data_IF_092403799491
#
_entry.id   IF_092403799491
#
_cell.length_a   1.000
_cell.length_b   1.000
_cell.length_c   1.000
_cell.angle_alpha   90.00
_cell.angle_beta   90.00
_cell.angle_gamma   90.00
#
_symmetry.space_group_name_H-M   'P 1'
#
loop_
_entity.id
_entity.type
_entity.pdbx_description
1 polymer ?
#
# COMPACT_ATOMS: atom_id res chain seq x y z
N UNK A 1 18.17 -8.88 -25.80
CA UNK A 1 18.03 -9.56 -24.17
C UNK A 1 18.72 -8.20 -23.23
N UNK A 2 18.34 -6.92 -22.67
CA UNK A 2 19.42 -6.29 -21.86
C UNK A 2 19.39 -6.98 -20.22
N UNK A 3 20.48 -7.76 -19.72
CA UNK A 3 20.51 -8.19 -18.81
C UNK A 3 20.52 -6.91 -18.03
N UNK A 4 20.43 -6.43 -17.33
CA UNK A 4 20.33 -5.42 -16.67
C UNK A 4 20.95 -6.04 -15.06
N UNK A 5 22.39 -6.08 -14.97
CA UNK A 5 23.44 -6.43 -14.34
C UNK A 5 23.05 -4.90 -13.40
N UNK A 6 21.79 -5.47 -12.29
CA UNK A 6 21.45 -4.40 -11.20
C UNK A 6 22.86 -4.77 -9.98
N UNK A 7 23.60 -3.57 -10.07
CA UNK A 7 24.86 -3.59 -8.66
C UNK A 7 23.93 -3.61 -7.77
N UNK A 8 24.03 -4.69 -6.85
CA UNK A 8 22.95 -5.29 -5.76
C UNK A 8 24.03 -4.25 -4.20
N UNK A 9 23.94 -3.15 -4.52
CA UNK A 9 24.07 -2.20 -3.27
C UNK A 9 22.61 -2.68 -2.40
N UNK A 10 22.38 -3.74 -1.73
CA UNK A 10 21.16 -4.17 -0.83
C UNK A 10 21.22 -2.92 -0.01
N UNK A 11 19.75 -1.71 -0.50
CA UNK A 11 19.23 -1.01 0.25
C UNK A 11 18.21 -2.04 0.83
N UNK A 12 18.29 -2.41 2.60
CA UNK A 12 17.41 -2.62 2.98
C UNK A 12 16.16 -1.86 3.36
N UNK A 13 15.22 -2.10 2.63
CA UNK A 13 13.70 -1.44 3.26
C UNK A 13 13.46 -2.19 4.36
N UNK A 14 13.16 -1.57 5.31
CA UNK A 14 12.44 -1.95 6.47
C UNK A 14 10.71 -1.19 6.82
N UNK A 15 9.72 -1.83 7.66
CA UNK A 15 9.01 -0.77 8.02
C UNK A 15 8.81 -0.88 9.53
N UNK A 16 8.42 0.19 9.91
CA UNK A 16 7.86 0.37 11.54
C UNK A 16 6.83 -0.45 12.24
N UNK A 17 7.06 -1.22 13.25
CA UNK A 17 5.67 -1.59 13.92
C UNK A 17 5.55 -0.67 14.80
N UNK A 18 4.43 0.72 15.33
CA UNK A 18 4.41 1.58 16.10
C UNK A 18 3.62 0.80 17.15
N UNK A 19 3.72 -0.70 17.97
CA UNK A 19 3.30 -1.44 18.41
C UNK A 19 2.01 -0.95 19.05
N UNK A 20 1.37 -0.78 18.29
CA UNK A 20 -0.32 0.01 18.63
C UNK A 20 -1.17 -1.58 18.77
N UNK A 21 -2.29 -1.41 19.76
CA UNK A 21 -2.69 -2.86 20.26
C UNK A 21 -4.15 -2.79 19.28
N UNK A 22 -4.22 -3.96 18.75
CA UNK A 22 -5.14 -4.29 17.86
C UNK A 22 -6.68 -4.55 18.68
N UNK A 23 -7.82 -3.97 18.68
CA UNK A 23 -8.76 -4.52 19.12
C UNK A 23 -9.74 -3.09 20.42
N UNK A 24 -8.32 -2.02 20.43
CA UNK A 24 -8.93 -1.04 21.62
C UNK A 24 -8.47 0.24 20.19
N UNK A 25 -8.96 1.23 20.76
CA UNK A 25 -9.45 2.22 20.48
C UNK A 25 -8.09 3.74 20.60
N UNK A 26 -6.79 3.20 19.28
CA UNK A 26 -5.32 3.97 19.27
C UNK A 26 -5.61 5.31 19.17
N UNK A 27 -6.75 6.05 19.05
CA UNK A 27 -6.45 7.31 18.05
C UNK A 27 -5.72 8.45 19.00
N UNK A 28 -6.00 8.29 20.35
CA UNK A 28 -4.96 9.35 21.09
C UNK A 28 -3.80 8.92 21.33
N UNK A 29 -3.40 7.62 21.26
CA UNK A 29 -1.68 7.11 21.14
C UNK A 29 -1.43 7.08 19.89
N UNK A 30 -1.94 7.05 19.17
CA UNK A 30 -1.53 7.43 17.68
C UNK A 30 -1.39 8.52 17.71
N UNK A 31 -2.13 9.97 17.87
CA UNK A 31 -1.74 10.82 17.74
C UNK A 31 -0.76 11.49 18.68
N UNK A 32 -0.72 10.69 19.47
CA UNK A 32 0.95 11.11 20.38
C UNK A 32 2.61 10.75 19.64
N UNK A 33 1.93 9.69 19.25
CA UNK A 33 3.08 9.03 18.64
C UNK A 33 3.72 9.96 16.74
N UNK A 34 2.48 9.94 16.69
CA UNK A 34 3.04 11.15 15.40
C UNK A 34 3.77 12.68 15.87
N UNK A 35 3.02 13.18 16.79
CA UNK A 35 3.67 14.13 17.20
C UNK A 35 5.26 14.13 17.90
N UNK A 36 5.51 13.43 18.40
CA UNK A 36 6.97 12.37 18.33
C UNK A 36 7.92 12.17 17.74
N UNK A 37 6.95 11.94 16.60
CA UNK A 37 7.83 10.96 15.80
C UNK A 37 7.97 11.53 14.74
N UNK A 38 6.96 12.18 13.71
CA UNK A 38 5.91 12.49 12.34
C UNK A 38 5.88 13.35 12.45
N UNK A 39 6.33 14.75 13.47
CA UNK A 39 5.77 15.94 13.63
C UNK A 39 6.01 16.61 11.80
N UNK A 40 7.14 16.28 11.28
CA UNK A 40 7.10 17.03 10.17
C UNK A 40 7.61 15.85 8.44
N UNK A 41 6.45 14.84 9.10
CA UNK A 41 6.17 14.24 7.97
C UNK A 41 5.09 14.61 7.46
N UNK A 42 4.77 14.38 6.60
CA UNK A 42 3.61 14.04 5.05
C UNK A 42 2.89 12.61 5.94
N UNK A 43 1.72 12.46 6.12
CA UNK A 43 1.06 11.43 6.85
C UNK A 43 -0.16 10.80 5.80
N UNK A 44 0.42 9.47 5.26
CA UNK A 44 -0.52 9.24 4.18
C UNK A 44 -1.08 7.84 4.59
N UNK A 45 -2.54 7.13 4.75
CA UNK A 45 -2.77 6.28 4.79
C UNK A 45 -3.30 6.02 3.43
N UNK A 46 -3.17 4.37 3.89
CA UNK A 46 -3.81 3.48 2.44
C UNK A 46 -4.33 2.01 2.92
N UNK A 47 -5.18 1.69 2.19
CA UNK A 47 -6.46 0.48 2.00
C UNK A 47 -6.64 -0.01 0.75
N UNK A 48 -6.56 -1.49 1.01
CA UNK A 48 -7.16 -2.00 -0.13
C UNK A 48 -8.62 -2.88 0.18
N UNK A 49 -8.99 -3.04 -0.48
CA UNK A 49 -10.67 -3.51 -0.04
C UNK A 49 -11.59 -4.43 -0.88
N UNK A 50 -11.48 -5.91 -0.54
CA UNK A 50 -12.10 -6.71 -1.63
C UNK A 50 -13.61 -7.56 -1.01
N UNK A 51 -14.17 -7.17 -2.20
CA UNK A 51 -15.75 -7.96 -1.69
C UNK A 51 -15.54 -9.25 -2.60
N UNK A 52 -15.40 -10.48 -2.10
CA UNK A 52 -15.33 -12.01 -2.91
C UNK A 52 -16.64 -12.28 -3.49
N UNK A 53 -17.29 -11.89 -3.17
CA UNK A 53 -19.08 -12.21 -3.52
C UNK A 53 -19.25 -11.85 -5.42
N UNK A 54 -18.95 -10.28 -4.57
CA UNK A 54 -19.26 -9.52 -5.90
C UNK A 54 -17.57 -9.46 -7.34
N UNK A 55 -16.30 -9.88 -6.50
CA UNK A 55 -15.10 -9.98 -6.85
C UNK A 55 -14.73 -8.56 -7.40
N UNK A 56 -15.05 -7.22 -6.99
CA UNK A 56 -14.87 -5.98 -6.82
C UNK A 56 -13.62 -6.07 -6.06
N UNK A 57 -12.86 -4.89 -6.55
CA UNK A 57 -11.23 -4.69 -5.49
C UNK A 57 -11.05 -3.16 -5.44
N UNK A 58 -10.79 -2.42 -4.43
CA UNK A 58 -10.94 -1.50 -4.46
C UNK A 58 -9.47 -0.72 -3.67
N UNK A 59 -8.88 0.36 -4.03
CA UNK A 59 -7.97 1.21 -3.55
C UNK A 59 -8.23 2.67 -2.80
N UNK A 60 -8.03 2.51 -1.99
CA UNK A 60 -7.76 3.80 -0.89
C UNK A 60 -6.73 4.55 -0.89
N UNK A 61 -6.35 5.87 -0.24
CA UNK A 61 -5.89 6.70 -0.19
C UNK A 61 -6.18 8.20 0.45
N UNK A 62 -5.62 8.41 1.74
CA UNK A 62 -5.96 9.36 2.29
C UNK A 62 -4.63 10.27 3.02
N UNK A 63 -4.61 11.05 2.99
CA UNK A 63 -3.66 12.15 3.48
C UNK A 63 -4.50 13.77 4.36
N UNK A 64 -4.27 13.98 5.47
CA UNK A 64 -5.16 14.70 6.38
C UNK A 64 -4.83 15.77 5.98
N UNK A 65 -3.48 16.38 5.77
CA UNK A 65 -2.70 17.58 6.09
C UNK A 65 -3.04 18.63 4.55
N UNK A 66 -3.21 17.57 3.55
CA UNK A 66 -3.95 18.19 2.23
C UNK A 66 -5.37 17.89 1.75
N UNK A 67 -5.97 17.43 2.75
CA UNK A 67 -7.38 16.54 2.64
C UNK A 67 -7.49 15.77 1.45
N UNK A 68 -6.26 15.64 1.13
CA UNK A 68 -6.05 14.61 -0.34
C UNK A 68 -7.04 13.59 -0.32
N UNK A 69 -7.69 12.99 -1.57
CA UNK A 69 -8.45 11.98 -1.17
C UNK A 69 -8.58 11.03 -2.80
N UNK A 70 -7.69 10.01 -2.62
CA UNK A 70 -7.81 9.25 -3.79
C UNK A 70 -8.31 7.66 -3.59
N UNK A 71 -9.24 7.35 -4.52
CA UNK A 71 -9.80 6.13 -4.44
C UNK A 71 -10.19 5.55 -6.13
N UNK A 72 -9.83 3.90 -6.33
CA UNK A 72 -10.04 3.88 -7.48
C UNK A 72 -10.35 2.50 -7.72
N UNK A 73 -11.09 1.49 -8.55
CA UNK A 73 -11.57 -0.01 -8.86
C UNK A 73 -10.26 -0.81 -9.62
N UNK A 74 -9.74 -1.16 -8.86
CA UNK A 74 -8.56 -2.89 -9.56
C UNK A 74 -9.56 -3.43 -10.46
N UNK A 75 -8.68 -4.26 -11.05
CA UNK A 75 -9.13 -5.58 -11.87
C UNK A 75 -9.71 -6.47 -11.23
N UNK A 76 -11.13 -7.54 -11.84
CA UNK A 76 -11.39 -8.63 -10.98
C UNK A 76 -10.30 -9.75 -10.88
N UNK A 77 -10.68 -10.23 -9.83
CA UNK A 77 -9.14 -11.33 -9.32
C UNK A 77 -8.27 -10.69 -8.98
N UNK A 78 -8.05 -9.47 -8.84
CA UNK A 78 -6.85 -9.05 -7.89
C UNK A 78 -7.05 -9.11 -6.49
N UNK A 79 -5.71 -9.85 -5.98
CA UNK A 79 -5.75 -10.04 -4.35
C UNK A 79 -5.83 -9.06 -3.42
N UNK A 80 -6.32 -9.34 -2.45
CA UNK A 80 -6.19 -8.19 -1.45
C UNK A 80 -4.82 -7.51 -1.22
N UNK A 81 -3.68 -8.61 -0.81
CA UNK A 81 -2.49 -8.16 -0.51
C UNK A 81 -2.04 -7.11 -1.77
N UNK A 82 -2.35 -7.53 -2.89
CA UNK A 82 -2.11 -6.71 -4.42
C UNK A 82 -3.06 -5.27 -4.11
N UNK A 83 -4.07 -5.29 -4.35
CA UNK A 83 -4.74 -3.55 -3.53
C UNK A 83 -3.71 -3.17 -2.85
N UNK A 84 -3.65 -3.67 -1.57
CA UNK A 84 -2.99 -2.77 -0.49
C UNK A 84 -1.70 -2.60 -1.26
N UNK A 85 -0.66 -3.30 -2.01
CA UNK A 85 0.78 -2.93 -2.54
C UNK A 85 0.53 -1.51 -3.29
N UNK A 86 -0.65 -1.51 -4.11
CA UNK A 86 -1.46 -0.66 -5.01
C UNK A 86 -1.50 0.80 -4.54
N UNK A 87 -2.18 0.70 -3.48
CA UNK A 87 -2.61 2.00 -2.51
C UNK A 87 -0.94 2.62 -1.91
N UNK A 88 -0.36 1.78 -1.93
CA UNK A 88 1.02 2.12 -0.83
C UNK A 88 1.78 2.86 -2.67
N UNK A 89 1.25 2.23 -3.70
CA UNK A 89 2.10 2.21 -4.66
C UNK A 89 1.65 4.14 -5.17
N UNK A 90 0.54 3.75 -5.31
CA UNK A 90 -0.09 5.89 -5.04
C UNK A 90 0.15 6.60 -4.31
N UNK A 91 -0.06 6.32 -2.91
CA UNK A 91 0.87 7.05 -1.92
C UNK A 91 2.54 7.44 -2.58
N UNK A 92 3.28 6.53 -3.08
CA UNK A 92 4.66 6.42 -3.21
C UNK A 92 4.71 7.64 -4.65
N UNK A 93 3.51 7.77 -5.02
CA UNK A 93 3.65 8.12 -6.62
C UNK A 93 3.26 9.42 -6.09
N UNK A 94 2.13 9.94 -5.38
CA UNK A 94 1.96 11.30 -4.85
C UNK A 94 3.04 11.91 -4.02
N UNK A 95 3.74 11.43 -3.17
CA UNK A 95 4.89 12.28 -3.36
C UNK A 95 5.71 12.75 -4.27
N UNK A 96 5.94 11.40 -5.18
CA UNK A 96 6.79 12.17 -6.00
C UNK A 96 6.30 13.75 -6.86
N UNK A 97 5.36 13.39 -7.18
CA UNK A 97 4.24 14.63 -7.81
C UNK A 97 4.72 15.29 -7.43
N UNK A 98 4.12 15.35 -6.17
CA UNK A 98 3.73 16.57 -5.01
C UNK A 98 5.01 17.21 -4.44
N UNK A 99 6.37 16.62 -4.60
CA UNK A 99 8.04 17.30 -4.05
C UNK A 99 7.81 17.16 -2.33
N UNK A 100 7.09 16.19 -1.78
CA UNK A 100 7.13 15.45 -0.56
C UNK A 100 8.50 15.40 -0.38
N UNK A 101 8.99 16.24 0.76
CA UNK A 101 10.52 15.65 0.90
C UNK A 101 10.34 14.84 2.25
N UNK A 102 9.30 14.69 3.01
CA UNK A 102 9.67 13.28 4.11
C UNK A 102 7.66 12.94 3.99
N UNK A 103 7.66 11.74 3.99
CA UNK A 103 6.29 11.07 4.21
C UNK A 103 6.39 9.37 4.99
N UNK A 104 5.64 9.24 5.79
CA UNK A 104 5.50 7.71 6.44
C UNK A 104 3.95 7.86 5.80
N UNK A 105 3.93 6.58 5.40
CA UNK A 105 3.25 5.29 4.59
C UNK A 105 2.39 4.65 5.65
N UNK A 106 1.45 4.84 6.18
CA UNK A 106 0.90 4.04 7.23
C UNK A 106 -0.38 3.02 6.28
N UNK A 107 -0.03 1.81 6.91
CA UNK A 107 -0.66 0.73 6.06
C UNK A 107 -1.01 -0.14 7.36
N UNK A 108 -2.60 -1.40 7.33
CA UNK A 108 -2.61 -2.03 8.09
C UNK A 108 -2.27 -3.50 7.62
N UNK A 109 -1.76 -3.59 6.34
CA UNK A 109 -1.79 -5.20 5.64
C UNK A 109 -0.08 -4.99 6.04
N UNK A 110 0.12 -5.45 7.15
CA UNK A 110 1.24 -6.34 7.32
C UNK A 110 1.95 -7.27 6.10
N UNK A 111 1.03 -7.65 5.40
CA UNK A 111 1.46 -8.83 4.59
C UNK A 111 1.85 -7.97 3.38
N UNK A 112 1.21 -6.95 3.07
CA UNK A 112 1.62 -6.13 2.17
C UNK A 112 3.33 -5.28 1.81
N UNK A 113 3.31 -4.78 3.45
CA UNK A 113 4.65 -3.96 3.73
C UNK A 113 5.94 -5.16 3.81
N UNK A 114 5.34 -6.37 4.58
CA UNK A 114 6.27 -7.32 4.31
C UNK A 114 6.32 -7.86 2.99
N UNK A 115 5.76 -8.04 2.02
CA UNK A 115 6.04 -8.10 0.45
C UNK A 115 6.94 -7.20 0.29
N UNK A 116 6.76 -5.93 0.33
CA UNK A 116 7.32 -5.12 -0.59
C UNK A 116 9.04 -4.63 0.43
N UNK A 117 8.97 -4.74 1.39
CA UNK A 117 10.63 -4.64 2.45
C UNK A 117 11.08 -5.78 2.34
N UNK A 118 10.72 -7.35 2.23
CA UNK A 118 11.42 -8.21 2.23
C UNK A 118 12.08 -8.68 1.00
N UNK A 119 13.44 -8.94 0.94
CA UNK A 119 14.70 -9.59 -0.06
C UNK A 119 14.48 -10.75 -0.48
N UNK A 120 13.99 -11.61 -0.05
CA UNK A 120 13.62 -13.10 0.15
C UNK A 120 12.85 -13.14 -1.23
N UNK A 121 13.21 -13.85 -2.55
CA UNK A 121 12.87 -14.25 -3.35
C UNK A 121 12.29 -12.83 -4.30
N UNK A 122 13.01 -12.07 -5.01
CA UNK A 122 12.73 -11.03 -5.30
C UNK A 122 12.44 -10.99 -7.04
N UNK A 123 13.23 -12.60 -7.63
CA UNK A 123 12.52 -12.51 -8.88
C UNK A 123 11.20 -13.28 -8.85
N UNK A 124 10.74 -13.31 -7.78
CA UNK A 124 9.65 -14.53 -7.78
C UNK A 124 8.37 -13.18 -7.15
N UNK A 125 8.34 -12.01 -6.98
CA UNK A 125 7.75 -10.69 -6.68
C UNK A 125 6.89 -10.46 -7.91
N UNK A 126 5.92 -10.24 -7.52
CA UNK A 126 5.09 -9.41 -8.61
C UNK A 126 5.67 -8.51 -9.28
N UNK A 127 5.60 -7.53 -9.75
CA UNK A 127 5.42 -7.27 -11.23
C UNK A 127 5.30 -5.50 -9.91
N UNK A 128 3.88 -5.28 -9.27
CA UNK A 128 3.61 -3.94 -8.72
C UNK A 128 4.71 -4.04 -7.30
N UNK A 129 4.90 -4.83 -6.81
CA UNK A 129 5.54 -5.14 -5.43
C UNK A 129 7.23 -4.59 -6.06
N UNK A 130 7.56 -4.94 -7.10
CA UNK A 130 8.81 -4.66 -7.14
C UNK A 130 9.02 -3.21 -7.70
N UNK A 131 8.02 -2.81 -8.67
CA UNK A 131 7.68 -1.40 -8.46
C UNK A 131 7.89 -0.23 -7.51
N UNK A 132 6.62 -0.96 -6.55
CA UNK A 132 6.64 -0.18 -5.16
C UNK A 132 8.37 0.05 -4.52
N UNK A 133 8.70 -1.08 -4.17
CA UNK A 133 9.73 -1.21 -3.82
C UNK A 133 11.07 -0.10 -4.88
N UNK A 134 11.40 -0.43 -5.80
CA UNK A 134 12.32 0.33 -6.11
C UNK A 134 11.91 1.98 -6.50
N UNK A 135 10.33 2.20 -6.74
CA UNK A 135 9.87 3.81 -6.21
C UNK A 135 10.08 4.34 -4.76
N UNK A 136 10.37 3.06 -3.96
CA UNK A 136 11.10 4.03 -2.66
C UNK A 136 12.36 4.01 -2.26
N UNK A 137 12.83 2.97 -2.34
CA UNK A 137 14.95 2.92 -2.82
C UNK A 137 15.00 4.26 -3.42
N UNK A 138 14.68 4.59 -4.45
CA UNK A 138 15.36 5.91 -5.67
C UNK A 138 14.47 7.12 -4.90
N UNK A 139 13.17 7.47 -4.24
CA UNK A 139 12.84 8.26 -3.63
C UNK A 139 13.90 8.44 -2.63
N UNK A 140 14.09 7.99 -1.70
CA UNK A 140 15.05 7.53 -0.78
C UNK A 140 16.28 8.28 -1.13
N UNK A 141 17.39 7.74 -2.31
CA UNK A 141 18.42 8.23 -2.54
C UNK A 141 18.46 9.44 -3.01
N UNK A 142 17.16 9.85 -3.84
CA UNK A 142 17.19 10.95 -4.32
C UNK A 142 16.62 12.77 -3.54
N UNK A 143 16.63 11.58 -2.02
CA UNK A 143 16.16 13.01 -1.36
C UNK A 143 14.62 13.02 -0.71
N UNK A 144 14.03 12.20 -1.12
CA UNK A 144 12.93 12.20 -0.87
C UNK A 144 12.56 11.07 0.11
N UNK A 145 12.65 11.41 1.18
CA UNK A 145 12.15 10.26 2.70
C UNK A 145 10.98 9.49 2.65
N UNK A 146 10.80 8.46 2.17
CA UNK A 146 9.60 7.92 2.44
C UNK A 146 10.04 6.75 3.37
N UNK A 147 8.94 6.26 4.30
CA UNK A 147 9.10 5.65 5.64
C UNK A 147 7.45 4.78 5.59
N UNK A 148 7.73 3.31 5.78
CA UNK A 148 6.58 2.41 5.83
C UNK A 148 6.16 1.94 7.15
N UNK A 149 4.80 2.00 7.56
CA UNK A 149 4.92 2.30 8.94
C UNK A 149 3.83 1.48 9.33
N UNK A 150 3.67 -0.20 9.79
CA UNK A 150 2.46 -0.61 10.08
C UNK A 150 1.30 -0.18 11.37
N UNK A 151 0.44 0.06 11.06
CA UNK A 151 -0.78 0.05 12.09
C UNK A 151 -1.93 -0.95 11.96
N UNK A 152 -2.56 -0.96 13.25
CA UNK A 152 -3.71 -1.96 13.51
C UNK A 152 -5.10 -1.39 12.81
N UNK A 153 -5.71 -2.16 12.01
CA UNK A 153 -6.77 -2.17 11.30
C UNK A 153 -7.91 -1.34 12.62
N UNK A 154 -8.75 -0.99 11.95
CA UNK A 154 -10.26 -0.65 13.00
C UNK A 154 -10.45 -0.34 14.65
N UNK A 155 -9.40 0.14 14.43
CA UNK A 155 -9.05 1.39 15.93
C UNK A 155 -9.39 2.76 15.88
N UNK A 156 -9.97 3.35 15.31
CA UNK A 156 -10.26 4.39 15.15
C UNK A 156 -9.24 5.53 15.02
N UNK A 157 -8.13 5.21 14.03
CA UNK A 157 -7.51 6.06 13.91
C UNK A 157 -7.49 6.31 12.60
N UNK A 158 -8.22 7.64 13.07
CA UNK A 158 -9.17 8.56 11.85
C UNK A 158 -9.06 8.24 9.97
N UNK A 159 -7.31 8.62 9.95
CA UNK A 159 -6.53 8.40 8.57
C UNK A 159 -6.88 7.12 8.12
N UNK A 160 -6.36 5.92 8.66
CA UNK A 160 -6.72 4.61 8.52
C UNK A 160 -8.30 4.60 8.35
N UNK A 161 -9.67 4.26 9.15
CA UNK A 161 -10.76 4.46 8.48
C UNK A 161 -11.28 5.50 7.77
N UNK A 162 -10.39 6.74 7.07
CA UNK A 162 -10.77 7.20 5.63
C UNK A 162 -10.20 6.85 4.74
N UNK A 163 -9.19 5.92 4.34
CA UNK A 163 -8.25 4.81 3.74
C UNK A 163 -8.87 3.94 3.39
N UNK A 164 -9.67 3.18 4.28
CA UNK A 164 -10.77 2.48 4.67
C UNK A 164 -12.13 2.47 3.29
N UNK A 165 -12.74 3.66 4.19
CA UNK A 165 -13.56 4.18 3.15
C UNK A 165 -13.44 4.36 1.83
N UNK A 166 -12.59 5.06 1.62
CA UNK A 166 -12.03 5.05 0.06
C UNK A 166 -11.97 3.61 -0.89
N UNK A 167 -11.20 2.95 -0.07
CA UNK A 167 -11.10 1.67 -0.60
C UNK A 167 -12.23 1.06 -0.90
N UNK A 168 -13.40 0.93 -0.13
CA UNK A 168 -15.07 0.76 -0.06
C UNK A 168 -15.63 0.69 -0.74
N UNK A 169 -14.97 2.66 -1.36
CA UNK A 169 -15.78 3.40 -1.92
C UNK A 169 -15.67 3.20 -3.63
N UNK A 170 -14.05 3.08 -3.89
CA UNK A 170 -12.84 2.18 -4.91
C UNK A 170 -13.82 1.38 -5.63
N UNK A 171 -14.78 0.59 -5.26
CA UNK A 171 -14.80 -0.58 -5.92
C UNK A 171 -16.25 -0.58 -6.53
N UNK A 172 -16.86 0.60 -6.28
CA UNK A 172 -17.62 1.06 -7.18
C UNK A 172 -17.71 1.36 -7.95
N UNK A 173 -16.88 1.67 -8.60
CA UNK A 173 -16.43 2.81 -9.78
C UNK A 173 -15.67 1.50 -11.14
N UNK A 174 -15.66 2.45 -12.33
CA UNK A 174 -15.24 1.75 -13.61
C UNK A 174 -13.45 1.42 -13.13
N UNK A 175 -13.08 0.20 -13.35
CA UNK A 175 -11.73 0.05 -13.73
C UNK A 175 -11.14 0.86 -14.43
N UNK A 176 -10.21 1.86 -14.08
CA UNK A 176 -9.16 2.74 -14.76
C UNK A 176 -8.05 2.23 -14.61
N UNK A 177 -7.76 1.82 -13.90
CA UNK A 177 -6.33 0.94 -13.76
C UNK A 177 -5.61 -0.23 -14.10
N UNK A 178 -4.94 -0.55 -15.59
CA UNK A 178 -4.79 -1.85 -15.91
C UNK A 178 -3.09 -2.05 -15.25
N UNK A 179 -3.66 -2.63 -14.37
CA UNK A 179 -2.35 -2.89 -13.41
C UNK A 179 -2.62 -4.52 -13.82
N UNK A 180 -0.95 -5.11 -14.22
CA UNK A 180 -0.75 -6.31 -14.24
C UNK A 180 -1.10 -7.64 -13.56
N UNK A 181 -2.28 -8.39 -13.76
CA UNK A 181 -2.22 -9.43 -12.76
C UNK A 181 -0.90 -10.07 -12.48
N UNK A 182 -0.94 -10.68 -11.46
CA UNK A 182 -0.05 -11.28 -10.90
C UNK A 182 0.01 -12.71 -11.11
N UNK A 183 0.79 -13.89 -11.22
CA UNK A 183 1.09 -15.04 -11.29
C UNK A 183 -0.62 -15.56 -10.42
N UNK A 184 -0.54 -14.76 -9.09
CA UNK A 184 -0.88 -15.84 -8.03
C UNK A 184 -2.63 -15.06 -8.34
N UNK A 185 -2.77 -14.01 -8.72
CA UNK A 185 -4.37 -13.59 -9.56
C UNK A 185 -4.62 -14.08 -10.09
N UNK A 186 -3.80 -14.80 -11.56
CA UNK A 186 -4.16 -15.34 -12.35
C UNK A 186 -4.70 -17.05 -11.93
N UNK A 187 -3.76 -17.31 -11.33
CA UNK A 187 -4.46 -19.02 -10.77
C UNK A 187 -5.48 -19.14 -10.20
N UNK A 188 -5.99 -17.96 -8.90
CA UNK A 188 -7.11 -17.35 -8.36
C UNK A 188 -8.35 -17.59 -9.37
N UNK A 189 -8.11 -16.59 -10.24
CA UNK A 189 -9.24 -16.43 -11.40
C UNK A 189 -9.47 -17.96 -12.40
N UNK A 190 -8.22 -18.51 -12.40
CA UNK A 190 -8.22 -19.79 -13.34
C UNK A 190 -8.94 -20.78 -12.14
N UNK A 191 -9.02 -20.70 -10.89
CA UNK A 191 -9.78 -22.16 -9.99
C UNK A 191 -11.19 -21.33 -9.67
N UNK A 192 -11.45 -20.28 -9.87
CA UNK A 192 -12.97 -19.76 -9.73
C UNK A 192 -13.80 -20.21 -11.39
N UNK A 193 -13.06 -20.16 -11.92
CA UNK A 193 -13.55 -20.43 -13.19
C UNK A 193 -14.13 -21.81 -13.62
N UNK A 194 -13.24 -22.76 -12.98
CA UNK A 194 -13.37 -24.27 -13.02
C UNK A 194 -14.30 -24.73 -12.09
N UNK A 195 -14.21 -24.15 -10.87
CA UNK A 195 -14.90 -24.73 -9.82
C UNK A 195 -16.60 -24.46 -9.82
N UNK A 196 -16.74 -22.80 -11.09
CA UNK A 196 -18.17 -22.09 -11.45
C UNK A 196 -18.73 -23.31 -12.86
N UNK A 197 -18.28 -24.62 -13.07
CA UNK A 197 -18.20 -25.23 -14.00
C UNK A 197 -19.02 -26.75 -13.69
#
# INVERSE_FOLDING_TARGET
>A
FFVYEYDHKMHTLDYKNLKLKKGVDNNNEFKYLIEQSYSDYCQIFTDGSLDPVEEKVGVGVFIPQTNYSYHDSLPKFTQICTAEIVAINKACSYCLINNIKKAVIFSDSQGALEKITSDKNYKRKDYITILTKEMIINSNNNGTCIELAWIPGHTNILGNENADWLANLGKHFAVTNNIPLDKNDILIACKTFLNNK
#
